data_IF_012673146093
#
_entry.id   IF_012673146093
#
_cell.length_a   1.000
_cell.length_b   1.000
_cell.length_c   1.000
_cell.angle_alpha   90.00
_cell.angle_beta   90.00
_cell.angle_gamma   90.00
#
_symmetry.space_group_name_H-M   'P 1'
#
loop_
_entity.id
_entity.type
_entity.pdbx_description
1 polymer ?
#
# COMPACT_ATOMS: atom_id res chain seq x y z
N UNK A 1 6.11 5.08 15.86
CA UNK A 1 4.84 4.80 14.94
C UNK A 1 5.19 4.57 13.21
N UNK A 2 4.94 4.31 12.89
CA UNK A 2 5.70 3.31 11.42
C UNK A 2 4.15 3.79 10.40
N UNK A 3 4.41 4.73 9.48
CA UNK A 3 3.70 4.79 8.50
C UNK A 3 3.91 4.46 7.37
N UNK A 4 2.97 4.13 6.53
CA UNK A 4 3.59 3.86 4.89
C UNK A 4 3.02 4.87 3.89
N UNK A 5 3.76 5.03 2.97
CA UNK A 5 3.61 5.57 1.97
C UNK A 5 3.54 5.01 0.70
N UNK A 6 2.38 4.40 0.01
CA UNK A 6 2.27 3.45 -1.43
C UNK A 6 2.70 4.84 -2.42
N UNK A 7 3.25 3.99 -3.31
CA UNK A 7 3.41 4.39 -4.62
C UNK A 7 2.28 4.33 -5.46
N UNK A 8 1.82 4.83 -6.54
CA UNK A 8 0.94 4.41 -7.25
C UNK A 8 0.16 3.17 -7.98
N UNK A 9 1.53 2.60 -7.58
CA UNK A 9 0.85 0.85 -8.67
C UNK A 9 0.87 0.21 -7.18
N UNK A 10 1.29 -0.01 -5.72
CA UNK A 10 0.91 -0.23 -4.58
C UNK A 10 0.07 -0.25 -4.42
N UNK A 11 -0.58 0.99 -4.41
CA UNK A 11 -1.96 1.38 -4.00
C UNK A 11 -3.03 1.18 -5.33
N UNK A 12 -2.36 0.58 -6.27
CA UNK A 12 -3.75 0.05 -7.55
C UNK A 12 -3.66 -1.79 -7.27
N UNK A 13 -3.20 -2.08 -6.97
CA UNK A 13 -2.77 -3.65 -6.41
C UNK A 13 -3.06 -3.69 -5.30
N UNK A 14 -3.40 -2.67 -4.48
CA UNK A 14 -4.19 -2.79 -2.55
C UNK A 14 -5.73 -2.93 -3.03
N UNK A 15 -6.18 -2.04 -3.96
CA UNK A 15 -7.55 -1.75 -4.57
C UNK A 15 -8.50 -2.62 -5.00
N UNK A 16 -7.39 -3.01 -6.33
CA UNK A 16 -7.61 -4.46 -6.86
C UNK A 16 -7.93 -5.56 -6.35
N UNK A 17 -7.20 -5.80 -5.29
CA UNK A 17 -6.92 -6.72 -4.23
C UNK A 17 -6.44 -7.81 -5.54
N UNK A 18 -5.10 -7.55 -6.04
CA UNK A 18 -3.89 -8.26 -6.70
C UNK A 18 -3.24 -9.00 -6.27
N UNK A 19 -3.05 -10.02 -7.00
CA UNK A 19 -1.84 -10.98 -6.63
C UNK A 19 -0.23 -10.55 -6.60
N UNK A 20 -0.10 -9.58 -7.28
CA UNK A 20 1.48 -8.87 -7.07
C UNK A 20 1.39 -8.08 -5.60
N UNK A 21 0.35 -7.59 -5.17
CA UNK A 21 0.50 -7.25 -3.80
C UNK A 21 1.15 -8.41 -2.99
N UNK A 22 2.20 -8.47 -2.15
CA UNK A 22 2.36 -9.99 -1.32
C UNK A 22 1.44 -10.03 -0.18
N UNK A 23 1.15 -10.35 0.44
CA UNK A 23 0.21 -11.14 1.45
C UNK A 23 0.65 -10.18 2.49
N UNK A 24 2.06 -10.38 3.04
CA UNK A 24 2.62 -10.06 4.30
C UNK A 24 2.70 -8.15 3.95
N UNK A 25 2.58 -7.73 2.89
CA UNK A 25 3.00 -6.70 2.80
C UNK A 25 1.49 -6.09 2.81
N UNK A 26 0.68 -6.66 2.50
CA UNK A 26 -1.22 -6.50 2.87
C UNK A 26 -1.28 -6.16 3.90
N UNK A 27 -0.49 -7.11 4.78
CA UNK A 27 -1.55 -7.49 6.17
C UNK A 27 -1.00 -6.42 7.13
N UNK A 28 0.93 -5.78 6.31
CA UNK A 28 1.51 -4.36 7.11
C UNK A 28 0.54 -3.35 6.64
N UNK A 29 0.47 -3.22 5.94
CA UNK A 29 -0.27 -2.12 5.41
C UNK A 29 -1.85 -1.57 6.24
N UNK A 30 -2.89 -3.11 6.33
CA UNK A 30 -3.43 -3.14 7.28
C UNK A 30 -3.81 -3.24 8.32
N UNK A 31 -2.74 -3.57 9.33
CA UNK A 31 -2.27 -2.99 10.53
C UNK A 31 -2.40 -1.89 10.74
N UNK A 32 -1.40 -0.91 10.05
CA UNK A 32 -1.44 0.70 9.73
C UNK A 32 -2.01 1.64 10.70
N UNK A 33 -1.78 1.86 11.35
CA UNK A 33 -2.12 2.89 11.87
C UNK A 33 -2.66 4.34 10.94
N UNK A 34 -1.94 4.53 10.15
CA UNK A 34 -1.45 5.51 9.13
C UNK A 34 -1.33 5.27 7.74
N UNK A 35 -1.84 5.59 6.44
CA UNK A 35 -1.81 4.81 5.04
C UNK A 35 -1.99 6.21 4.01
N UNK A 36 -0.52 6.49 3.45
CA UNK A 36 -0.32 7.71 2.75
C UNK A 36 -0.36 7.15 1.02
N UNK A 37 -1.01 8.26 0.29
CA UNK A 37 -0.98 7.43 -0.82
C UNK A 37 -0.12 8.55 -1.73
N UNK A 38 1.30 8.55 -2.73
CA UNK A 38 1.70 9.69 -3.32
C UNK A 38 1.02 9.52 -4.65
N UNK A 39 0.37 10.74 -5.16
CA UNK A 39 -0.27 11.06 -6.06
C UNK A 39 0.62 11.35 -7.22
N UNK A 40 1.90 11.75 -7.08
CA UNK A 40 2.89 11.40 -8.09
C UNK A 40 3.44 10.36 -8.50
N UNK A 41 3.67 9.38 -9.17
CA UNK A 41 4.60 9.08 -9.22
C UNK A 41 6.08 9.38 -10.37
N UNK A 42 6.94 8.89 -9.92
CA UNK A 42 8.10 9.54 -10.71
C UNK A 42 8.45 8.80 -12.13
#
# INVERSE_FOLDING_TARGET
>A
MTSFLLDTHTFIWLTENDSNLPNNLREEIDFAPEVYVSIVSL
#
